data_IF_017557829925
#
_entry.id   IF_017557829925
#
_cell.length_a   1.000
_cell.length_b   1.000
_cell.length_c   1.000
_cell.angle_alpha   90.00
_cell.angle_beta   90.00
_cell.angle_gamma   90.00
#
_symmetry.space_group_name_H-M   'P 1'
#
loop_
_entity.id
_entity.type
_entity.pdbx_description
1 polymer ?
#
# COMPACT_ATOMS: atom_id res chain seq x y z
N UNK A 1 15.54 -14.13 -21.96
CA UNK A 1 14.28 -14.80 -22.13
C UNK A 1 13.22 -14.72 -21.21
N UNK A 2 12.42 -14.18 -21.40
CA UNK A 2 11.35 -13.59 -20.04
C UNK A 2 10.73 -15.05 -19.82
N UNK A 3 10.84 -15.59 -18.77
CA UNK A 3 10.14 -16.87 -18.51
C UNK A 3 9.03 -16.39 -17.28
N UNK A 4 7.84 -16.88 -17.76
CA UNK A 4 6.57 -16.42 -17.19
C UNK A 4 6.30 -17.89 -16.51
N UNK A 5 6.47 -17.94 -14.87
CA UNK A 5 6.37 -19.03 -14.06
C UNK A 5 5.39 -18.83 -12.91
N UNK A 6 5.03 -19.73 -12.39
CA UNK A 6 4.44 -20.20 -11.29
C UNK A 6 5.10 -19.60 -9.73
N UNK A 7 4.38 -19.28 -9.10
CA UNK A 7 4.97 -18.59 -7.84
C UNK A 7 5.38 -19.54 -7.03
N UNK A 8 5.24 -21.26 -7.03
CA UNK A 8 5.93 -22.19 -6.13
C UNK A 8 7.15 -22.56 -6.94
N UNK A 9 7.52 -22.18 -8.76
CA UNK A 9 8.71 -22.82 -8.88
C UNK A 9 10.07 -21.68 -8.34
N UNK A 10 9.47 -20.79 -8.43
CA UNK A 10 10.22 -19.26 -8.18
C UNK A 10 10.48 -19.51 -6.60
N UNK A 11 10.05 -19.89 -5.77
CA UNK A 11 10.01 -19.95 -4.14
C UNK A 11 11.06 -21.25 -3.96
N UNK A 12 11.11 -22.14 -4.56
CA UNK A 12 12.00 -23.27 -5.28
C UNK A 12 13.51 -22.71 -5.33
N UNK A 13 13.54 -21.59 -6.37
CA UNK A 13 14.72 -21.48 -6.56
C UNK A 13 15.38 -20.14 -5.54
N UNK A 14 14.57 -19.72 -4.73
CA UNK A 14 15.06 -18.76 -3.60
C UNK A 14 15.60 -19.44 -2.41
N UNK A 15 15.18 -20.58 -2.21
CA UNK A 15 15.10 -22.10 -1.36
C UNK A 15 16.77 -22.36 -1.75
N UNK A 16 17.28 -22.49 -2.96
CA UNK A 16 18.23 -23.14 -3.40
C UNK A 16 19.09 -21.99 -3.19
N UNK A 17 19.34 -20.65 -3.11
CA UNK A 17 20.51 -20.02 -3.82
C UNK A 17 20.85 -19.55 -1.81
N UNK A 18 20.16 -19.93 -0.83
CA UNK A 18 20.07 -19.59 0.27
C UNK A 18 20.92 -20.43 1.11
N UNK A 19 22.23 -21.17 0.52
CA UNK A 19 23.24 -21.74 1.28
C UNK A 19 24.21 -21.30 1.89
N UNK A 20 24.84 -21.87 3.10
CA UNK A 20 25.55 -21.11 4.17
C UNK A 20 27.73 -21.25 3.26
N UNK A 21 27.28 -21.15 2.54
CA UNK A 21 28.78 -20.85 1.74
C UNK A 21 28.85 -19.90 0.13
N UNK A 22 29.05 -18.56 1.40
CA UNK A 22 29.68 -17.82 -0.09
C UNK A 22 30.86 -17.36 0.62
N UNK A 23 31.83 -17.73 0.57
CA UNK A 23 33.62 -17.54 0.99
C UNK A 23 34.38 -17.57 -0.26
N UNK A 24 34.39 -16.27 -0.67
CA UNK A 24 35.99 -15.68 -1.64
C UNK A 24 35.54 -15.77 -2.73
N UNK A 25 35.55 -14.58 -3.02
CA UNK A 25 35.92 -13.79 -4.60
C UNK A 25 36.12 -12.58 -3.91
N UNK A 26 37.84 -12.06 -4.38
CA UNK A 26 38.31 -10.64 -3.94
C UNK A 26 37.99 -9.80 -5.13
N UNK A 27 37.42 -9.21 -5.79
CA UNK A 27 37.29 -8.09 -6.60
C UNK A 27 37.00 -6.24 -6.38
N UNK A 28 38.34 -6.16 -6.44
CA UNK A 28 38.26 -4.63 -5.24
C UNK A 28 37.73 -3.60 -6.89
N UNK A 29 36.41 -2.41 -6.60
CA UNK A 29 36.39 -1.49 -6.92
C UNK A 29 34.93 -0.97 -7.90
N UNK A 30 34.15 -2.29 -7.87
CA UNK A 30 32.72 -1.98 -8.25
C UNK A 30 31.43 -2.99 -7.55
N UNK A 31 31.99 -3.86 -7.44
CA UNK A 31 30.61 -4.44 -6.63
C UNK A 31 30.39 -4.32 -4.96
N UNK A 32 30.37 -2.87 -5.13
CA UNK A 32 29.59 -2.64 -3.24
C UNK A 32 28.29 -1.88 -3.52
N UNK A 33 27.78 -2.00 -4.60
CA UNK A 33 26.10 -1.64 -4.69
C UNK A 33 25.39 -2.86 -4.81
N UNK A 34 25.77 -4.02 -5.54
CA UNK A 34 24.93 -5.07 -5.74
C UNK A 34 24.87 -6.04 -4.78
N UNK A 35 25.43 -5.98 -3.22
CA UNK A 35 24.84 -6.68 -2.46
C UNK A 35 24.33 -6.20 -1.42
N UNK A 36 23.62 -4.88 -1.31
CA UNK A 36 22.50 -4.42 -0.41
C UNK A 36 21.14 -4.49 -0.74
N UNK A 37 20.67 -5.29 -1.90
CA UNK A 37 19.73 -5.73 -2.39
C UNK A 37 19.44 -6.49 -2.87
N UNK A 38 18.05 -7.38 -2.41
CA UNK A 38 17.34 -8.64 -2.74
C UNK A 38 17.46 -8.78 -4.54
N UNK A 39 17.83 -9.73 -5.18
CA UNK A 39 17.79 -9.80 -7.05
C UNK A 39 16.25 -9.57 -7.35
N UNK A 40 15.44 -9.35 -6.20
CA UNK A 40 13.51 -9.36 -7.01
C UNK A 40 13.52 -7.72 -6.84
N UNK A 41 12.83 -7.29 -7.52
CA UNK A 41 11.85 -6.34 -7.77
C UNK A 41 10.33 -6.42 -7.80
N UNK A 42 9.59 -6.09 -6.49
CA UNK A 42 8.18 -6.27 -6.26
C UNK A 42 7.50 -4.80 -6.26
N UNK A 43 6.44 -5.39 -7.19
CA UNK A 43 5.66 -4.35 -7.71
C UNK A 43 4.49 -4.26 -7.34
N UNK A 44 3.92 -3.15 -7.41
CA UNK A 44 2.51 -2.68 -6.49
C UNK A 44 2.00 -2.42 -7.79
N UNK A 45 0.60 -2.20 -8.22
CA UNK A 45 0.58 -1.91 -9.62
C UNK A 45 -1.12 -1.29 -8.96
N UNK A 46 -1.26 0.01 -8.07
CA UNK A 46 -2.28 0.17 -8.17
C UNK A 46 -3.23 1.24 -8.98
N UNK A 47 -4.73 1.76 -8.47
CA UNK A 47 -5.12 2.26 -10.06
C UNK A 47 -4.51 3.57 -10.71
N UNK A 48 -3.82 4.56 -9.56
CA UNK A 48 -3.33 5.87 -9.81
C UNK A 48 -1.64 5.55 -10.35
N UNK A 49 -0.86 4.26 -9.76
CA UNK A 49 0.75 5.06 -9.72
C UNK A 49 1.28 3.48 -9.41
N UNK A 50 1.63 3.12 -10.08
CA UNK A 50 3.20 1.86 -9.94
C UNK A 50 4.09 2.13 -8.68
N UNK A 51 4.02 1.65 -7.86
CA UNK A 51 5.14 1.66 -6.88
C UNK A 51 6.08 0.23 -7.17
N UNK A 52 7.11 0.22 -7.46
CA UNK A 52 8.65 -0.16 -7.70
C UNK A 52 9.23 -0.69 -6.51
N UNK A 53 9.92 -1.22 -5.74
CA UNK A 53 10.26 -1.50 -4.58
C UNK A 53 10.99 -2.89 -4.20
N UNK A 54 12.32 -2.34 -3.98
CA UNK A 54 13.53 -3.29 -4.04
C UNK A 54 13.74 -3.34 -2.43
N UNK A 55 14.02 -4.90 -1.50
CA UNK A 55 14.31 -4.65 -0.30
C UNK A 55 15.77 -4.54 -0.10
N UNK A 56 16.30 -3.95 0.53
CA UNK A 56 17.75 -3.57 1.41
C UNK A 56 18.13 -4.54 2.55
N UNK A 57 18.65 -5.60 2.21
CA UNK A 57 19.03 -6.02 3.26
C UNK A 57 19.71 -5.30 4.68
N UNK A 58 20.67 -4.18 4.02
CA UNK A 58 21.13 -3.49 4.96
C UNK A 58 20.92 -2.39 5.72
N UNK A 59 19.65 -1.82 5.33
CA UNK A 59 18.85 -0.69 5.83
C UNK A 59 17.44 -1.88 6.51
N UNK A 60 17.31 -3.01 5.94
CA UNK A 60 16.09 -3.87 6.53
C UNK A 60 14.69 -3.09 6.05
N UNK A 61 14.61 -2.27 4.86
CA UNK A 61 13.54 -1.48 4.62
C UNK A 61 13.50 -1.46 2.84
N UNK A 62 12.30 -1.30 2.36
CA UNK A 62 12.07 -0.92 1.21
C UNK A 62 12.67 0.17 0.30
N UNK A 63 13.32 0.15 -0.43
CA UNK A 63 13.34 1.09 -1.10
C UNK A 63 12.46 1.74 -2.56
N UNK A 64 11.48 2.35 -2.47
CA UNK A 64 10.81 2.56 -3.28
C UNK A 64 10.50 3.94 -4.31
N UNK A 65 10.78 3.49 -5.90
CA UNK A 65 10.06 4.52 -6.89
C UNK A 65 8.87 4.61 -6.92
N UNK A 66 7.68 5.15 -7.16
CA UNK A 66 6.52 5.85 -7.76
C UNK A 66 6.42 6.00 -9.02
N UNK A 67 5.50 6.11 -9.76
CA UNK A 67 5.71 6.49 -11.14
C UNK A 67 4.08 6.46 -11.24
N UNK A 68 3.68 7.64 -12.27
CA UNK A 68 2.12 7.64 -12.67
C UNK A 68 2.18 6.54 -13.73
N UNK A 69 1.05 6.17 -14.40
CA UNK A 69 0.34 5.39 -14.90
C UNK A 69 0.13 6.46 -16.53
N UNK A 70 0.34 7.71 -16.09
CA UNK A 70 0.85 8.53 -17.08
C UNK A 70 1.78 8.72 -17.62
N UNK A 71 2.62 7.74 -17.36
CA UNK A 71 4.58 8.04 -17.68
C UNK A 71 3.98 7.57 -19.73
N UNK A 72 5.21 8.31 -20.12
CA UNK A 72 5.24 7.24 -21.06
C UNK A 72 6.16 6.08 -21.57
N UNK A 73 5.71 5.09 -21.81
CA UNK A 73 6.12 4.02 -22.27
C UNK A 73 7.90 4.31 -22.05
N UNK A 74 8.29 5.39 -23.25
CA UNK A 74 10.01 5.50 -23.52
C UNK A 74 10.65 5.73 -21.59
N UNK A 75 9.74 5.91 -20.80
CA UNK A 75 10.13 6.33 -19.05
C UNK A 75 9.78 5.48 -18.41
N UNK A 76 9.09 4.82 -18.37
CA UNK A 76 8.59 3.39 -17.95
C UNK A 76 9.63 2.41 -18.09
N UNK A 77 9.75 2.20 -19.56
CA UNK A 77 11.55 1.12 -20.12
C UNK A 77 12.70 1.26 -19.61
N UNK A 78 12.81 3.04 -19.21
CA UNK A 78 14.31 3.50 -18.82
C UNK A 78 14.07 2.92 -17.63
N UNK A 79 12.84 3.48 -16.60
CA UNK A 79 13.07 2.88 -15.14
C UNK A 79 13.37 1.50 -15.02
N UNK A 80 12.87 0.38 -15.68
CA UNK A 80 12.81 -1.07 -15.41
C UNK A 80 14.29 -1.49 -15.73
N UNK A 81 14.66 -0.52 -17.34
CA UNK A 81 15.78 -1.01 -17.72
C UNK A 81 17.30 -0.74 -16.49
N UNK A 82 16.80 0.37 -15.58
CA UNK A 82 17.56 0.91 -14.50
C UNK A 82 17.42 -0.69 -13.48
N UNK A 83 16.68 -0.91 -13.39
CA UNK A 83 16.43 -2.06 -12.32
C UNK A 83 17.25 -2.93 -12.66
N UNK A 84 17.04 -3.51 -14.04
CA UNK A 84 17.29 -4.82 -14.56
C UNK A 84 18.96 -4.79 -15.21
N UNK A 85 19.51 -3.62 -14.90
CA UNK A 85 20.54 -3.30 -14.91
C UNK A 85 21.52 -3.51 -13.42
N UNK A 86 20.98 -3.27 -12.60
CA UNK A 86 21.56 -3.20 -10.97
C UNK A 86 21.23 -4.89 -10.69
N UNK A 87 20.60 -5.95 -11.27
CA UNK A 87 20.92 -7.34 -10.99
C UNK A 87 20.15 -7.79 -10.47
N UNK A 88 18.78 -7.09 -10.73
CA UNK A 88 17.06 -7.49 -11.13
C UNK A 88 17.12 -9.14 -11.62
N UNK A 89 16.89 -10.05 -11.01
CA UNK A 89 16.26 -11.23 -11.67
C UNK A 89 14.87 -12.08 -11.40
N UNK A 90 14.25 -11.79 -10.33
CA UNK A 90 13.00 -11.64 -10.55
C UNK A 90 12.26 -10.58 -10.17
N UNK A 91 10.98 -10.52 -10.91
CA UNK A 91 9.99 -9.44 -10.85
C UNK A 91 8.61 -10.35 -10.09
N UNK A 92 8.48 -9.98 -8.89
CA UNK A 92 6.49 -10.27 -8.06
C UNK A 92 6.28 -8.86 -7.97
N UNK A 93 4.98 -8.91 -9.02
CA UNK A 93 3.88 -8.51 -8.77
C UNK A 93 2.52 -8.39 -8.91
N UNK A 94 1.93 -7.88 -7.99
CA UNK A 94 0.18 -7.45 -7.47
C UNK A 94 -0.51 -6.77 -8.29
N UNK A 95 -1.18 -6.89 -9.06
CA UNK A 95 -1.94 -5.88 -10.13
C UNK A 95 -3.28 -5.89 -9.58
N UNK A 96 -3.82 -4.71 -9.00
CA UNK A 96 -5.57 -4.63 -9.36
C UNK A 96 -6.22 -4.68 -10.71
N UNK A 97 -5.12 -3.63 -11.63
CA UNK A 97 -6.44 -3.25 -12.85
C UNK A 97 -5.50 -4.04 -13.89
N UNK A 98 -6.37 -5.02 -14.42
CA UNK A 98 -6.03 -5.83 -15.88
C UNK A 98 -5.21 -5.23 -16.86
N UNK A 99 -6.13 -3.69 -17.79
CA UNK A 99 -5.38 -2.76 -18.70
C UNK A 99 -3.54 -2.64 -18.05
N UNK A 100 -3.33 -2.27 -16.94
CA UNK A 100 -2.16 -2.45 -16.46
C UNK A 100 -1.05 -3.46 -16.56
N UNK A 101 -1.82 -4.69 -16.15
CA UNK A 101 -1.24 -5.98 -16.34
C UNK A 101 -0.46 -6.06 -17.40
N UNK A 102 -1.64 -6.04 -18.78
CA UNK A 102 -1.35 -6.04 -20.44
C UNK A 102 -0.37 -5.15 -20.55
N UNK A 103 -0.12 -3.78 -19.96
CA UNK A 103 0.86 -2.72 -20.50
C UNK A 103 2.16 -3.61 -20.01
N UNK A 104 1.73 -4.03 -18.66
CA UNK A 104 3.37 -4.24 -18.17
C UNK A 104 4.11 -5.66 -19.06
N UNK A 105 3.23 -6.58 -19.36
CA UNK A 105 3.57 -7.70 -20.14
C UNK A 105 4.28 -7.30 -21.33
N UNK A 106 3.81 -6.69 -21.96
CA UNK A 106 4.27 -5.59 -23.35
C UNK A 106 5.68 -5.38 -23.07
N UNK A 107 5.53 -4.48 -21.91
CA UNK A 107 7.17 -3.79 -21.68
C UNK A 107 7.83 -4.67 -21.60
N UNK A 108 7.72 -5.82 -20.52
CA UNK A 108 8.62 -6.95 -19.92
C UNK A 108 8.60 -7.85 -21.18
N UNK A 109 8.04 -8.34 -22.22
CA UNK A 109 7.88 -9.32 -23.61
C UNK A 109 9.16 -7.99 -24.02
N UNK A 110 9.28 -6.71 -24.48
CA UNK A 110 10.50 -5.95 -24.65
C UNK A 110 11.86 -6.07 -24.67
N UNK A 111 11.33 -6.05 -23.03
CA UNK A 111 12.75 -5.69 -22.08
C UNK A 111 13.43 -7.11 -21.98
N UNK A 112 12.76 -8.55 -22.39
CA UNK A 112 13.48 -9.76 -22.02
C UNK A 112 13.65 -9.99 -23.30
N UNK A 113 13.83 -8.94 -24.43
CA UNK A 113 15.41 -9.35 -25.48
C UNK A 113 16.41 -8.85 -25.32
N UNK A 114 16.51 -8.11 -24.17
CA UNK A 114 18.12 -7.67 -23.70
C UNK A 114 18.57 -8.17 -22.13
N UNK A 115 17.70 -8.49 -21.65
CA UNK A 115 18.10 -8.58 -20.00
C UNK A 115 17.04 -9.89 -19.75
N UNK A 116 17.84 -10.96 -18.80
CA UNK A 116 17.33 -12.20 -18.51
C UNK A 116 16.51 -12.18 -17.12
N UNK A 117 15.13 -12.25 -16.83
CA UNK A 117 14.75 -12.12 -15.38
C UNK A 117 13.24 -12.81 -16.03
N UNK A 118 12.51 -13.68 -14.69
CA UNK A 118 11.17 -14.00 -14.49
C UNK A 118 10.02 -12.90 -13.70
N UNK A 119 9.33 -13.35 -14.72
CA UNK A 119 8.01 -12.38 -14.08
C UNK A 119 6.99 -13.38 -13.13
N UNK A 120 6.75 -13.46 -11.52
CA UNK A 120 5.29 -13.80 -10.92
C UNK A 120 4.25 -12.85 -10.99
N UNK A 121 3.17 -13.44 -11.34
CA UNK A 121 2.00 -12.39 -11.33
C UNK A 121 1.67 -13.11 -9.85
N UNK A 122 1.23 -12.22 -9.28
CA UNK A 122 0.57 -12.83 -8.30
C UNK A 122 -1.36 -12.53 -8.50
N UNK A 123 -1.72 -13.40 -8.20
CA UNK A 123 -3.41 -13.37 -8.15
C UNK A 123 -4.56 -14.40 -6.81
N UNK A 124 -5.84 -14.11 -6.91
CA UNK A 124 -6.57 -15.00 -5.74
C UNK A 124 -5.93 -16.54 -5.81
N UNK A 125 -5.92 -16.99 -6.79
CA UNK A 125 -5.56 -18.48 -6.67
C UNK A 125 -4.44 -18.98 -5.88
N UNK A 126 -3.23 -17.86 -6.48
CA UNK A 126 -1.56 -18.74 -6.19
C UNK A 126 -1.47 -18.24 -4.45
N UNK A 127 -2.67 -17.30 -4.06
CA UNK A 127 -2.60 -16.90 -2.30
C UNK A 127 -3.40 -17.92 -1.49
N UNK A 128 -4.40 -17.87 -2.12
CA UNK A 128 -5.66 -18.74 -1.73
C UNK A 128 -5.32 -19.45 -0.68
N UNK A 129 -5.40 -19.95 0.79
CA UNK A 129 -5.08 -20.74 1.15
C UNK A 129 -3.73 -21.18 2.36
N UNK A 130 -3.16 -19.89 1.71
CA UNK A 130 -1.70 -19.74 3.04
C UNK A 130 -2.18 -19.55 4.33
N UNK A 131 -1.83 -18.79 4.86
CA UNK A 131 -1.31 -18.61 6.50
C UNK A 131 -2.59 -18.06 6.93
N UNK A 132 -3.46 -17.11 5.92
CA UNK A 132 -4.41 -16.28 6.32
C UNK A 132 -5.70 -17.02 6.00
N UNK A 133 -6.76 -17.17 6.59
CA UNK A 133 -8.14 -17.58 6.60
C UNK A 133 -8.92 -16.09 5.97
N UNK A 134 -9.82 -16.18 4.57
CA UNK A 134 -11.06 -15.52 4.23
C UNK A 134 -12.17 -15.26 4.46
N UNK A 135 -12.83 -14.74 5.17
CA UNK A 135 -13.73 -14.25 5.79
C UNK A 135 -14.75 -13.38 5.07
N UNK A 136 -14.79 -13.77 3.67
CA UNK A 136 -15.45 -12.79 2.63
C UNK A 136 -16.09 -13.65 1.15
N UNK A 137 -17.14 -13.03 0.93
CA UNK A 137 -17.77 -13.76 0.00
C UNK A 137 -18.19 -12.60 -1.22
N UNK A 138 -18.06 -13.01 -2.72
CA UNK A 138 -17.18 -14.09 -2.86
C UNK A 138 -15.77 -13.59 -2.85
N UNK A 139 -15.08 -14.58 -2.72
CA UNK A 139 -13.33 -14.20 -2.11
C UNK A 139 -12.45 -13.40 -3.20
N UNK A 140 -13.41 -13.93 -4.70
CA UNK A 140 -12.62 -12.89 -6.04
C UNK A 140 -13.00 -11.84 -6.07
N UNK A 141 -14.03 -11.15 -5.20
CA UNK A 141 -13.98 -10.28 -5.47
C UNK A 141 -13.74 -9.06 -4.25
N UNK A 142 -13.03 -10.13 -3.31
CA UNK A 142 -11.93 -9.28 -2.65
C UNK A 142 -11.10 -8.32 -3.16
N UNK A 143 -10.50 -7.18 -3.06
CA UNK A 143 -9.33 -6.60 -3.78
C UNK A 143 -8.17 -6.98 -3.81
N UNK A 144 -7.39 -7.52 -4.37
CA UNK A 144 -5.62 -8.41 -4.83
C UNK A 144 -4.89 -7.14 -3.37
N UNK A 145 -4.91 -5.81 -3.62
CA UNK A 145 -4.40 -5.23 -3.10
C UNK A 145 -4.32 -4.63 -1.67
N UNK A 146 -5.62 -5.72 -0.98
CA UNK A 146 -6.34 -5.54 -0.25
C UNK A 146 -5.93 -6.79 1.05
N UNK A 147 -6.00 -8.07 0.18
CA UNK A 147 -5.16 -9.23 0.86
C UNK A 147 -4.11 -9.41 0.46
N UNK A 148 -3.17 -9.13 -0.08
CA UNK A 148 -1.78 -8.53 0.13
C UNK A 148 -1.32 -7.63 1.05
N UNK A 149 -2.14 -6.63 1.00
CA UNK A 149 -1.49 -5.73 2.39
C UNK A 149 -2.03 -6.34 3.63
N UNK A 150 -3.38 -7.11 3.50
CA UNK A 150 -3.84 -8.18 4.88
C UNK A 150 -2.63 -9.02 5.46
N UNK A 151 -1.64 -9.98 3.73
CA UNK A 151 -0.72 -10.86 4.65
C UNK A 151 1.17 -9.73 5.45
N UNK A 152 0.88 -8.99 4.39
CA UNK A 152 1.69 -7.78 4.85
C UNK A 152 1.31 -7.17 6.29
N UNK A 153 0.47 -7.49 6.59
CA UNK A 153 -0.26 -7.38 8.12
C UNK A 153 0.12 -8.53 9.15
N UNK A 154 -0.72 -9.33 8.70
CA UNK A 154 0.03 -10.40 9.46
C UNK A 154 1.28 -11.46 9.68
N UNK A 155 2.59 -10.71 8.88
CA UNK A 155 3.64 -11.10 8.77
C UNK A 155 4.04 -10.68 10.62
N UNK A 156 3.89 -9.24 10.76
CA UNK A 156 4.16 -8.28 11.91
C UNK A 156 3.19 -8.30 13.02
N UNK A 157 2.22 -9.10 12.97
CA UNK A 157 0.66 -9.14 13.84
C UNK A 157 0.12 -9.99 14.24
N UNK A 158 0.67 -10.73 15.51
CA UNK A 158 -0.02 -12.04 15.66
C UNK A 158 -1.35 -12.22 16.27
N UNK A 159 -1.91 -10.72 16.32
CA UNK A 159 -2.71 -10.41 17.34
C UNK A 159 -3.80 -9.90 16.11
N UNK A 160 -5.05 -9.46 16.39
CA UNK A 160 -6.01 -8.78 16.02
C UNK A 160 -5.22 -7.59 15.00
N UNK A 161 -5.65 -6.49 14.26
CA UNK A 161 -5.50 -5.66 13.81
C UNK A 161 -6.06 -4.65 12.98
N UNK A 162 -6.63 -3.72 12.45
CA UNK A 162 -7.13 -2.61 11.59
C UNK A 162 -6.09 -2.41 10.24
N UNK A 163 -6.05 -2.38 8.77
CA UNK A 163 -5.06 -2.41 8.39
C UNK A 163 -6.15 -1.33 7.12
N UNK A 164 -5.57 -0.19 6.98
CA UNK A 164 -5.86 1.21 6.77
C UNK A 164 -5.06 1.74 5.21
N UNK A 165 -5.30 1.47 3.99
CA UNK A 165 -4.63 1.59 2.75
C UNK A 165 -5.25 2.89 2.61
N UNK A 166 -4.33 4.28 2.41
CA UNK A 166 -5.22 5.78 2.31
C UNK A 166 -4.71 6.11 0.93
N UNK A 167 -5.18 5.36 -0.18
CA UNK A 167 -4.42 5.21 -1.24
C UNK A 167 -5.55 6.45 -2.26
N UNK A 168 -5.66 5.94 -3.69
CA UNK A 168 -6.95 6.27 -4.67
C UNK A 168 -8.25 5.76 -4.20
N UNK A 169 -8.57 5.16 -3.47
CA UNK A 169 -9.54 4.42 -2.48
C UNK A 169 -8.79 4.32 -1.01
N UNK A 170 -9.97 4.33 -0.25
CA UNK A 170 -9.12 4.13 1.37
C UNK A 170 -10.26 2.40 1.78
N UNK A 171 -9.17 2.10 2.12
CA UNK A 171 -9.76 0.59 2.72
C UNK A 171 -9.83 0.85 3.98
N UNK A 172 -10.63 0.18 5.03
CA UNK A 172 -10.41 0.18 6.28
C UNK A 172 -10.63 -1.53 6.52
N UNK A 173 -9.30 -2.22 6.74
CA UNK A 173 -9.75 -3.53 6.49
C UNK A 173 -9.40 -4.34 8.28
N UNK A 174 -10.25 -5.13 8.58
CA UNK A 174 -10.27 -5.76 10.10
C UNK A 174 -9.49 -7.61 9.40
N UNK A 175 -8.31 -7.60 10.46
CA UNK A 175 -7.41 -8.94 10.91
C UNK A 175 -8.05 -9.29 11.92
N UNK A 176 -8.86 -10.33 12.38
CA UNK A 176 -8.68 -10.83 13.74
C UNK A 176 -8.02 -12.30 13.95
N UNK A 177 -6.60 -12.13 14.29
CA UNK A 177 -5.67 -13.09 14.15
C UNK A 177 -5.06 -13.33 13.04
N UNK A 178 -5.48 -15.09 12.27
CA UNK A 178 -5.08 -15.30 11.02
C UNK A 178 -6.20 -15.13 10.01
N UNK A 179 -6.89 -14.74 10.31
CA UNK A 179 -8.42 -14.01 9.53
C UNK A 179 -8.84 -12.94 8.75
N UNK A 180 -8.72 -12.53 7.53
CA UNK A 180 -9.37 -11.68 7.37
C UNK A 180 -10.79 -11.69 7.32
N UNK A 181 -11.36 -10.71 7.77
CA UNK A 181 -12.86 -10.77 7.92
C UNK A 181 -13.50 -8.91 7.50
N UNK A 182 -13.29 -8.98 6.42
CA UNK A 182 -13.10 -7.99 5.76
C UNK A 182 -13.46 -6.39 5.89
N UNK A 183 -13.96 -5.22 5.72
CA UNK A 183 -13.80 -4.26 5.75
C UNK A 183 -14.63 -3.51 4.91
N UNK A 184 -14.11 -1.88 4.87
CA UNK A 184 -15.22 -0.75 4.35
C UNK A 184 -14.32 -0.20 3.49
N UNK A 185 -14.64 0.61 2.09
CA UNK A 185 -14.45 0.98 1.24
C UNK A 185 -14.81 2.33 1.08
N UNK A 186 -13.75 3.24 0.90
CA UNK A 186 -14.17 4.92 0.67
C UNK A 186 -13.87 5.47 -0.14
N UNK A 187 -14.12 6.34 -0.83
CA UNK A 187 -13.53 7.29 -1.69
C UNK A 187 -11.73 8.30 -1.01
N UNK A 188 -11.01 7.84 -1.82
CA UNK A 188 -9.63 9.10 -0.96
C UNK A 188 -10.04 10.09 -1.51
N UNK A 189 -9.12 10.95 -1.29
CA UNK A 189 -9.54 12.25 -1.24
C UNK A 189 -9.21 13.20 -2.71
N UNK A 190 -8.67 12.50 -3.45
CA UNK A 190 -8.72 13.21 -4.44
C UNK A 190 -9.50 12.45 -5.09
N UNK A 191 -10.40 11.81 -5.44
CA UNK A 191 -11.45 11.19 -5.65
C UNK A 191 -13.42 12.23 -4.94
N UNK A 192 -13.15 12.37 -4.07
CA UNK A 192 -13.97 13.95 -3.28
C UNK A 192 -13.46 15.07 -4.01
N UNK A 193 -12.13 15.52 -4.45
CA UNK A 193 -12.25 16.75 -5.11
C UNK A 193 -13.11 16.44 -6.28
N UNK A 194 -12.24 15.71 -7.08
CA UNK A 194 -12.62 15.18 -8.48
C UNK A 194 -14.09 15.60 -8.93
N UNK A 195 -14.98 14.19 -8.02
CA UNK A 195 -16.46 14.11 -7.71
C UNK A 195 -17.02 15.62 -7.55
N UNK A 196 -16.38 16.38 -6.16
CA UNK A 196 -17.28 17.83 -5.86
C UNK A 196 -17.28 18.69 -7.10
N UNK A 197 -15.94 18.37 -7.99
CA UNK A 197 -15.69 19.39 -8.73
C UNK A 197 -16.74 19.18 -10.65
N UNK A 198 -16.66 17.88 -10.77
CA UNK A 198 -17.81 17.02 -11.37
C UNK A 198 -19.40 17.67 -11.33
N UNK A 199 -19.37 17.86 -9.70
CA UNK A 199 -20.82 17.85 -9.82
C UNK A 199 -21.30 19.81 -9.96
N UNK A 200 -20.35 20.45 -9.54
CA UNK A 200 -19.87 21.64 -8.93
C UNK A 200 -18.92 22.13 -9.76
N UNK A 201 -18.67 22.40 -11.11
CA UNK A 201 -17.87 22.91 -11.97
C UNK A 201 -17.22 24.63 -11.52
N UNK A 202 -17.95 25.15 -11.38
CA UNK A 202 -18.11 26.66 -10.73
C UNK A 202 -16.95 27.04 -9.48
N UNK A 203 -17.04 25.77 -8.58
CA UNK A 203 -16.21 25.79 -7.27
C UNK A 203 -14.57 25.39 -7.82
N UNK A 204 -13.68 25.94 -7.17
CA UNK A 204 -12.41 25.91 -7.28
C UNK A 204 -11.77 24.39 -6.82
N UNK A 205 -11.29 23.92 -7.30
CA UNK A 205 -10.07 22.38 -6.09
C UNK A 205 -9.61 23.62 -5.16
N UNK A 206 -9.99 23.16 -3.84
CA UNK A 206 -8.90 23.80 -2.90
C UNK A 206 -7.47 23.81 -3.13
N UNK A 207 -6.60 24.35 -2.39
CA UNK A 207 -5.47 24.42 -2.51
C UNK A 207 -4.88 23.21 -1.53
N UNK A 208 -3.98 22.90 -1.15
CA UNK A 208 -3.66 21.82 -0.23
C UNK A 208 -2.86 22.68 0.69
N UNK A 209 -2.81 24.31 0.77
CA UNK A 209 -2.53 24.62 2.51
C UNK A 209 -3.53 25.04 3.24
N UNK A 210 -3.33 24.92 4.52
CA UNK A 210 -4.16 24.73 5.41
C UNK A 210 -4.55 26.07 5.74
N UNK A 211 -5.62 26.66 6.35
CA UNK A 211 -6.47 27.47 6.61
C UNK A 211 -6.41 27.68 8.15
N UNK A 212 -6.19 28.43 9.35
CA UNK A 212 -6.45 28.07 10.59
C UNK A 212 -7.87 29.19 10.84
N UNK A 213 -8.38 29.88 9.76
CA UNK A 213 -9.47 30.66 10.62
C UNK A 213 -11.04 30.03 9.96
N UNK A 214 -11.33 29.74 11.36
CA UNK A 214 -12.58 28.95 11.34
C UNK A 214 -13.45 29.67 12.36
N UNK A 215 -15.08 29.88 12.13
CA UNK A 215 -15.30 29.19 10.47
C UNK A 215 -14.76 30.16 9.36
N UNK A 216 -14.52 29.25 7.82
CA UNK A 216 -13.60 30.40 6.93
C UNK A 216 -14.73 31.32 6.43
N UNK A 217 -14.04 32.14 5.94
CA UNK A 217 -14.71 33.39 5.39
C UNK A 217 -14.40 33.27 3.69
N UNK A 218 -13.94 32.88 3.35
CA UNK A 218 -13.35 32.50 2.08
C UNK A 218 -14.15 31.02 1.04
N UNK A 219 -14.45 30.95 0.22
CA UNK A 219 -14.71 29.95 -0.62
C UNK A 219 -13.85 28.89 -1.03
N UNK A 220 -12.11 28.93 -1.17
CA UNK A 220 -11.33 28.73 -1.12
C UNK A 220 -10.86 27.75 0.18
N UNK A 221 -10.91 28.66 1.55
CA UNK A 221 -10.78 27.79 2.69
C UNK A 221 -12.15 27.24 3.45
N UNK A 222 -13.76 27.48 2.68
CA UNK A 222 -14.43 26.61 2.94
C UNK A 222 -14.64 25.24 2.31
N UNK A 223 -14.38 25.28 0.72
CA UNK A 223 -13.78 24.00 0.00
C UNK A 223 -12.55 23.47 0.97
N UNK A 224 -11.39 24.24 1.31
CA UNK A 224 -10.69 23.38 2.01
C UNK A 224 -11.09 22.22 3.16
N UNK A 225 -11.79 23.03 4.22
CA UNK A 225 -12.18 22.99 5.78
C UNK A 225 -13.07 21.37 5.17
N UNK A 226 -14.00 22.02 4.10
CA UNK A 226 -15.45 20.79 3.48
C UNK A 226 -14.62 19.68 3.05
N UNK A 227 -13.52 19.47 2.25
CA UNK A 227 -12.95 18.25 2.14
C UNK A 227 -11.57 17.56 2.37
N UNK A 228 -10.61 18.58 3.75
CA UNK A 228 -10.03 18.05 3.89
C UNK A 228 -10.68 16.98 5.20
N UNK A 229 -11.06 18.61 6.23
CA UNK A 229 -11.26 17.84 7.86
C UNK A 229 -12.59 16.67 7.40
N UNK A 230 -13.65 17.06 6.54
CA UNK A 230 -14.28 15.94 6.50
C UNK A 230 -14.23 14.32 6.47
N UNK A 231 -12.97 14.37 5.20
CA UNK A 231 -12.45 13.47 4.51
C UNK A 231 -11.58 12.18 5.72
N UNK A 232 -10.93 13.11 6.60
CA UNK A 232 -9.97 12.64 7.67
C UNK A 232 -10.98 12.46 8.85
N UNK A 233 -12.20 13.13 9.49
CA UNK A 233 -12.81 12.76 10.38
C UNK A 233 -13.73 11.58 9.99
N UNK A 234 -14.41 11.29 8.37
CA UNK A 234 -14.81 9.85 8.20
C UNK A 234 -13.50 9.20 8.11
N UNK A 235 -12.77 8.98 7.27
CA UNK A 235 -11.58 7.87 7.87
C UNK A 235 -11.38 7.39 8.86
N UNK A 236 -11.54 8.53 10.13
CA UNK A 236 -10.99 8.23 11.55
C UNK A 236 -12.15 7.64 12.14
N UNK A 237 -13.33 7.92 11.93
CA UNK A 237 -15.06 7.34 12.16
C UNK A 237 -14.90 6.24 12.19
N UNK A 238 -14.45 5.54 10.26
CA UNK A 238 -14.36 4.41 10.12
C UNK A 238 -13.66 3.52 10.27
N UNK A 239 -12.04 3.83 10.80
CA UNK A 239 -11.20 3.13 11.75
C UNK A 239 -11.54 2.51 13.11
N UNK A 240 -12.34 3.72 13.97
CA UNK A 240 -13.09 3.23 15.26
C UNK A 240 -13.85 2.35 14.89
N UNK A 241 -14.94 2.44 14.20
CA UNK A 241 -15.91 1.04 14.04
C UNK A 241 -15.40 0.13 13.90
N UNK A 242 -14.85 0.00 12.75
CA UNK A 242 -13.79 -1.00 12.36
C UNK A 242 -13.21 -1.88 13.16
N UNK A 243 -12.08 -1.04 14.32
CA UNK A 243 -11.60 -1.38 15.22
C UNK A 243 -11.98 -1.70 16.56
N UNK A 244 -13.60 -1.42 16.95
CA UNK A 244 -14.43 -2.01 17.75
C UNK A 244 -15.06 -3.20 17.39
N UNK A 245 -15.65 -3.12 15.86
CA UNK A 245 -15.83 -4.48 15.89
C UNK A 245 -14.95 -5.80 15.52
N UNK A 246 -13.60 -5.34 15.37
CA UNK A 246 -12.59 -6.37 15.84
C UNK A 246 -11.97 -6.65 16.61
N UNK A 247 -12.39 -5.68 17.97
CA UNK A 247 -11.88 -5.15 19.44
C UNK A 247 -10.75 -5.56 19.48
N UNK A 248 -10.21 -4.56 18.89
CA UNK A 248 -8.53 -4.24 18.60
C UNK A 248 -8.32 -2.89 19.06
N UNK A 249 -7.07 -2.54 19.41
CA UNK A 249 -6.65 -0.93 19.39
C UNK A 249 -5.19 -1.16 18.21
N UNK A 250 -5.11 -1.77 17.90
CA UNK A 250 -3.80 -1.89 17.08
C UNK A 250 -4.08 -1.50 15.47
N UNK A 251 -3.76 -0.36 15.10
CA UNK A 251 -3.94 0.09 13.68
C UNK A 251 -2.65 0.10 12.65
N UNK A 252 -2.37 -0.12 11.72
CA UNK A 252 -1.62 -0.15 10.53
C UNK A 252 -2.27 0.50 9.30
N UNK A 253 -1.16 1.71 9.01
CA UNK A 253 -1.75 3.31 8.37
C UNK A 253 -0.45 2.65 7.26
N UNK A 254 -0.95 2.44 5.67
CA UNK A 254 -0.56 2.38 4.73
C UNK A 254 -1.01 2.93 3.26
N UNK A 255 0.15 3.72 2.22
CA UNK A 255 -0.63 4.15 1.02
C UNK A 255 -0.41 5.75 1.10
N UNK A 256 -0.47 6.06 0.21
CA UNK A 256 -0.06 7.57 -0.18
C UNK A 256 -0.22 8.47 0.40
N UNK A 257 -1.63 8.60 1.11
CA UNK A 257 -1.63 9.89 2.29
C UNK A 257 -1.24 9.26 3.55
N UNK A 258 -1.02 8.14 4.00
CA UNK A 258 -0.77 7.22 5.18
C UNK A 258 -0.01 8.63 6.21
N UNK A 259 1.07 8.92 5.71
CA UNK A 259 1.83 9.83 6.29
C UNK A 259 1.11 10.81 6.82
N UNK A 260 0.86 11.96 6.08
CA UNK A 260 0.27 12.83 5.73
C UNK A 260 -1.00 12.90 7.19
N UNK A 261 -1.57 11.69 6.69
CA UNK A 261 -2.79 11.56 7.54
C UNK A 261 -2.90 11.22 8.70
N UNK A 262 -1.22 10.47 9.43
CA UNK A 262 -0.86 10.12 10.64
C UNK A 262 -0.75 11.37 11.41
N UNK A 263 0.42 12.28 10.60
CA UNK A 263 0.31 13.45 10.89
C UNK A 263 -0.23 14.67 11.45
N UNK A 264 -1.38 14.82 10.59
CA UNK A 264 -3.04 15.85 10.94
C UNK A 264 -3.37 14.62 12.21
N UNK A 265 -3.31 13.54 11.99
CA UNK A 265 -4.54 12.91 13.32
C UNK A 265 -3.86 12.56 14.71
N UNK A 266 -2.67 12.79 14.47
CA UNK A 266 -1.84 12.26 15.60
C UNK A 266 -1.13 12.97 16.22
N UNK A 267 -0.30 13.98 15.33
CA UNK A 267 0.96 14.66 15.59
C UNK A 267 -0.07 16.25 16.03
N UNK A 268 -0.76 16.52 14.90
CA UNK A 268 -0.96 18.25 15.12
C UNK A 268 -2.64 18.06 15.68
N UNK A 269 -3.09 17.29 16.46
CA UNK A 269 -4.25 17.25 16.87
C UNK A 269 -4.37 17.93 18.27
N UNK A 270 -3.22 18.59 18.94
CA UNK A 270 -3.03 18.85 20.47
C UNK A 270 -3.40 20.22 20.73
N UNK A 271 -3.54 21.54 19.51
CA UNK A 271 -3.74 22.65 19.66
C UNK A 271 -4.58 23.73 18.99
N UNK A 272 -4.68 23.27 17.32
CA UNK A 272 -5.43 24.01 16.64
C UNK A 272 -6.14 22.72 16.02
N UNK A 273 -7.10 21.83 15.80
CA UNK A 273 -8.09 21.63 15.20
C UNK A 273 -9.56 22.11 15.61
N UNK A 274 -10.37 22.59 15.29
CA UNK A 274 -11.37 23.07 16.06
C UNK A 274 -12.47 21.65 16.04
N UNK A 275 -12.31 20.50 15.79
CA UNK A 275 -12.94 19.08 15.93
C UNK A 275 -12.60 18.60 17.26
N UNK A 276 -12.07 19.80 18.27
CA UNK A 276 -11.97 19.03 19.55
C UNK A 276 -13.24 18.47 20.45
N UNK A 277 -14.34 18.91 20.03
CA UNK A 277 -15.37 18.66 20.21
C UNK A 277 -16.70 18.31 19.22
N UNK A 278 -16.36 18.44 18.07
CA UNK A 278 -17.09 17.91 17.32
C UNK A 278 -17.46 16.22 16.54
N UNK A 279 -18.08 15.20 17.50
CA UNK A 279 -18.48 14.65 17.65
C UNK A 279 -19.41 14.85 16.59
N UNK A 280 -19.15 14.50 15.65
CA UNK A 280 -20.12 14.12 14.23
C UNK A 280 -21.06 13.37 14.79
N UNK A 281 -22.39 13.97 15.39
CA UNK A 281 -23.42 12.60 15.92
C UNK A 281 -23.97 11.78 14.91
N UNK A 282 -23.48 10.91 14.63
CA UNK A 282 -24.15 9.44 14.69
C UNK A 282 -24.58 9.44 16.05
N UNK A 283 -25.91 9.42 16.16
CA UNK A 283 -26.07 9.26 17.67
C UNK A 283 -26.22 7.70 18.01
N UNK A 284 -24.74 6.79 18.53
CA UNK A 284 -25.22 5.72 18.21
C UNK A 284 -24.50 5.78 19.98
N UNK A 285 -25.05 5.89 21.17
CA UNK A 285 -24.83 5.92 22.68
C UNK A 285 -23.35 6.47 22.93
N UNK A 286 -23.91 7.54 23.96
CA UNK A 286 -23.61 8.16 24.96
C UNK A 286 -22.25 7.30 25.44
N UNK A 287 -20.92 7.70 24.94
CA UNK A 287 -19.62 7.32 25.49
C UNK A 287 -18.69 8.29 25.07
N UNK A 288 -17.30 9.45 26.00
CA UNK A 288 -16.94 10.12 25.32
C UNK A 288 -15.23 9.75 24.94
N UNK A 289 -15.16 8.85 23.48
CA UNK A 289 -14.02 8.61 23.34
C UNK A 289 -13.67 8.37 21.92
N UNK A 290 -14.03 9.37 21.18
CA UNK A 290 -13.87 10.07 19.58
C UNK A 290 -12.60 9.84 18.86
N UNK A 291 -11.68 9.39 19.57
CA UNK A 291 -10.28 9.74 18.68
C UNK A 291 -9.40 8.74 18.41
N UNK A 292 -8.83 8.44 17.91
CA UNK A 292 -7.27 7.39 18.00
C UNK A 292 -6.36 7.47 19.21
N UNK A 293 -6.74 8.26 20.16
CA UNK A 293 -5.74 8.57 21.04
C UNK A 293 -6.34 6.98 22.40
N UNK A 294 -5.37 6.59 22.57
CA UNK A 294 -4.81 5.27 23.48
C UNK A 294 -4.88 4.33 22.46
N UNK A 295 -4.93 4.74 20.87
CA UNK A 295 -4.81 3.17 19.78
C UNK A 295 -3.25 3.01 19.44
N UNK A 296 -2.37 2.27 19.50
CA UNK A 296 -1.04 1.59 18.96
C UNK A 296 -1.51 1.99 17.57
N UNK A 297 -0.98 3.24 16.73
CA UNK A 297 -0.55 3.65 15.35
C UNK A 297 0.31 2.80 14.69
N UNK A 298 1.07 2.50 14.02
CA UNK A 298 2.02 1.90 12.98
C UNK A 298 1.97 2.35 11.57
N UNK A 299 2.97 3.08 11.43
CA UNK A 299 2.87 3.55 10.00
C UNK A 299 3.85 2.46 9.31
N UNK A 300 3.52 1.87 7.79
CA UNK A 300 3.78 1.00 7.19
C UNK A 300 3.51 1.65 5.58
N UNK A 301 4.15 2.57 4.99
CA UNK A 301 3.70 2.94 3.67
C UNK A 301 3.49 2.29 2.78
N UNK A 302 4.57 1.16 2.88
CA UNK A 302 4.39 0.34 1.51
C UNK A 302 4.28 -1.10 1.75
N UNK A 303 3.24 -1.34 2.71
CA UNK A 303 2.66 -3.07 2.93
C UNK A 303 2.04 -3.48 2.05
N UNK A 304 1.89 -2.97 1.23
CA UNK A 304 1.63 -3.97 -0.09
C UNK A 304 2.99 -4.98 -0.31
N UNK A 305 4.24 -4.19 -0.54
CA UNK A 305 5.46 -4.34 -1.17
C UNK A 305 5.91 -5.54 0.00
N UNK A 306 5.56 -5.19 1.54
CA UNK A 306 6.26 -5.91 2.25
C UNK A 306 5.09 -7.42 2.03
N UNK A 307 4.15 -7.01 1.73
CA UNK A 307 3.02 -8.53 1.69
C UNK A 307 3.34 -9.61 0.50
N UNK A 308 3.33 -8.31 -0.53
CA UNK A 308 4.54 -9.41 -1.85
C UNK A 308 5.43 -9.80 -1.61
N UNK A 309 6.61 -9.40 -0.85
CA UNK A 309 7.88 -9.88 -0.60
C UNK A 309 7.53 -11.32 0.93
N UNK A 310 6.24 -10.97 1.45
CA UNK A 310 5.91 -11.93 2.44
C UNK A 310 5.20 -13.33 1.63
N UNK A 311 4.65 -13.38 0.54
CA UNK A 311 4.02 -14.04 0.19
C UNK A 311 5.16 -14.82 -0.58
N UNK A 312 6.36 -14.53 -1.57
CA UNK A 312 6.99 -15.04 -2.67
C UNK A 312 8.10 -15.41 -1.48
N UNK A 313 8.45 -15.35 -0.20
CA UNK A 313 9.27 -16.16 0.83
C UNK A 313 8.84 -17.28 1.33
N UNK A 314 7.33 -17.48 1.58
CA UNK A 314 6.40 -18.39 2.39
C UNK A 314 6.28 -19.81 1.73
N UNK A 315 6.45 -20.07 0.40
CA UNK A 315 6.39 -21.07 -0.16
C UNK A 315 7.84 -22.02 -0.31
N UNK A 316 8.38 -21.66 0.25
CA UNK A 316 9.81 -22.07 0.81
C UNK A 316 9.70 -23.42 1.64
N UNK A 317 8.66 -23.94 2.76
CA UNK A 317 8.34 -24.72 3.65
C UNK A 317 7.73 -26.39 3.28
#
# INVERSE_FOLDING_TARGET
MVTFRTLEHIQKLLAETSGPDASLIDTSHTAFQLEEFEPTLYIDGGSSFLKLGRWSEKASEFVVQTVSWEEREAALSGIFQQFLSEGTEYIVAGLVYAPSKERLNNLFRILGEQYDFEVVWLDHASIEGLDLSINYSPVNSLGLDRLIAAYGAHAFCSGSVVVVDLGSAVTVDSLTHSQFDGGVIAPGLKAVQVGMQQITPHLPIPSAQKTSEFPPKSTQNALWWGQYAFWVAGIEGMILEVARAANTQEIILTGGYAIWFFDQVVNQRREDWPVQDAAVGFNVGTQKDHSLEGMKVVLRPHLVLEGLRYLSRRSCV
#
